data_IF_939295820802
#
_entry.id   IF_939295820802
#
_cell.length_a   1.000
_cell.length_b   1.000
_cell.length_c   1.000
_cell.angle_alpha   90.00
_cell.angle_beta   90.00
_cell.angle_gamma   90.00
#
_symmetry.space_group_name_H-M   'P 1'
#
loop_
_entity.id
_entity.type
_entity.pdbx_description
1 polymer ?
#
# COMPACT_ATOMS: atom_id res chain seq x y z
N UNK A 1 8.29 -12.39 -13.55
CA UNK A 1 7.29 -13.03 -14.87
C UNK A 1 6.60 -12.90 -14.67
N UNK A 2 6.44 -12.35 -15.80
CA UNK A 2 5.22 -11.71 -16.75
C UNK A 2 4.07 -12.99 -17.46
N UNK A 3 3.52 -13.87 -16.70
CA UNK A 3 2.37 -14.60 -17.80
C UNK A 3 0.83 -13.60 -17.97
N UNK A 4 0.60 -14.22 -19.25
CA UNK A 4 -0.74 -13.25 -19.61
C UNK A 4 -2.02 -13.88 -18.08
N UNK A 5 -2.50 -12.70 -17.20
CA UNK A 5 -3.47 -13.13 -16.63
C UNK A 5 -4.94 -12.16 -17.23
N UNK A 6 -5.49 -13.77 -17.71
CA UNK A 6 -7.12 -13.23 -18.06
C UNK A 6 -7.87 -12.70 -16.57
N UNK A 7 -8.18 -11.43 -17.86
CA UNK A 7 -9.07 -10.41 -17.35
C UNK A 7 -10.88 -10.80 -17.17
N UNK A 8 -11.27 -11.52 -16.57
CA UNK A 8 -12.73 -11.79 -16.40
C UNK A 8 -13.66 -10.10 -16.30
N UNK A 9 -14.65 -10.21 -17.53
CA UNK A 9 -15.62 -9.03 -17.39
C UNK A 9 -17.12 -9.20 -17.84
N UNK A 10 -17.67 -9.79 -16.76
CA UNK A 10 -19.51 -10.66 -17.45
C UNK A 10 -19.30 -11.55 -18.13
N UNK A 11 -18.30 -12.06 -17.35
CA UNK A 11 -18.14 -13.69 -17.45
C UNK A 11 -17.69 -13.99 -18.73
N UNK A 12 -16.82 -13.15 -19.33
CA UNK A 12 -15.90 -13.26 -20.48
C UNK A 12 -14.35 -13.17 -20.40
N UNK A 13 -13.60 -13.73 -20.97
CA UNK A 13 -11.97 -13.07 -20.57
C UNK A 13 -12.39 -11.83 -21.69
N UNK A 14 -11.69 -10.81 -20.83
CA UNK A 14 -11.68 -9.10 -21.18
C UNK A 14 -10.37 -9.25 -21.96
N UNK A 15 -9.20 -9.67 -21.63
CA UNK A 15 -8.29 -9.70 -22.72
C UNK A 15 -6.96 -10.26 -21.63
N UNK A 16 -6.06 -11.03 -22.37
CA UNK A 16 -4.69 -11.17 -21.64
C UNK A 16 -3.54 -10.54 -21.93
N UNK A 17 -2.97 -9.79 -21.07
CA UNK A 17 -1.91 -9.14 -21.17
C UNK A 17 -0.83 -9.41 -20.52
N UNK A 18 0.62 -9.38 -21.01
CA UNK A 18 1.53 -9.69 -20.19
C UNK A 18 1.46 -8.44 -18.48
N UNK A 19 1.83 -9.30 -17.43
CA UNK A 19 1.58 -8.43 -16.40
C UNK A 19 2.77 -9.09 -15.55
N UNK A 20 2.71 -7.66 -14.54
CA UNK A 20 3.30 -8.29 -12.62
C UNK A 20 2.58 -8.34 -12.08
N UNK A 21 2.56 -10.02 -11.46
CA UNK A 21 1.32 -10.13 -10.35
C UNK A 21 1.77 -9.28 -9.00
N UNK A 22 0.76 -9.06 -8.21
CA UNK A 22 1.41 -8.49 -7.14
C UNK A 22 0.54 -8.92 -6.11
N UNK A 23 0.57 -10.18 -4.87
CA UNK A 23 -0.31 -10.67 -4.09
C UNK A 23 -0.25 -10.19 -3.07
N UNK A 24 -1.59 -9.79 -2.74
CA UNK A 24 -2.01 -9.25 -1.47
C UNK A 24 -2.26 -10.59 -0.25
N UNK A 25 -1.51 -10.03 1.10
CA UNK A 25 -1.58 -11.01 2.04
C UNK A 25 -2.20 -10.61 3.52
N UNK A 26 -2.74 -11.58 4.18
CA UNK A 26 -3.38 -11.33 5.62
C UNK A 26 -1.63 -11.12 6.58
N UNK A 27 -1.57 -10.69 7.85
CA UNK A 27 -1.18 -10.59 9.03
C UNK A 27 0.21 -12.07 8.74
N UNK A 28 -1.02 -13.07 8.54
CA UNK A 28 -0.62 -14.79 8.62
C UNK A 28 -0.08 -15.26 7.38
N UNK A 29 0.41 -14.49 6.55
CA UNK A 29 0.84 -15.06 5.02
C UNK A 29 -0.55 -15.49 4.26
N UNK A 30 -1.69 -15.57 4.41
CA UNK A 30 -2.39 -16.32 3.77
C UNK A 30 -2.74 -15.08 2.28
N UNK A 31 -2.73 -15.88 1.69
CA UNK A 31 -3.12 -14.92 -0.08
C UNK A 31 -5.02 -14.61 -0.17
N UNK A 32 -5.01 -13.92 0.02
CA UNK A 32 -6.54 -12.50 0.20
C UNK A 32 -6.46 -12.38 -1.34
N UNK A 33 -5.83 -12.07 -2.17
CA UNK A 33 -5.86 -11.29 -3.72
C UNK A 33 -4.76 -11.45 -4.10
N UNK A 34 -5.18 -11.16 -5.75
CA UNK A 34 -3.61 -10.43 -6.58
C UNK A 34 -4.04 -9.03 -7.82
N UNK A 35 -3.32 -8.48 -7.82
CA UNK A 35 -3.58 -7.42 -8.61
C UNK A 35 -2.37 -7.49 -9.21
N UNK A 36 -2.58 -7.38 -10.74
CA UNK A 36 -2.30 -7.10 -11.80
C UNK A 36 -1.71 -5.89 -12.26
N UNK A 37 -0.45 -5.79 -12.81
CA UNK A 37 -0.40 -4.26 -13.88
C UNK A 37 0.04 -4.76 -14.82
N UNK A 38 -1.01 -4.27 -15.95
CA UNK A 38 -0.28 -4.18 -17.28
C UNK A 38 1.26 -3.50 -17.57
N UNK A 39 1.79 -4.63 -18.15
CA UNK A 39 3.06 -3.90 -18.95
C UNK A 39 3.49 -3.57 -20.24
N UNK A 40 2.39 -3.84 -21.33
CA UNK A 40 1.97 -2.90 -22.55
C UNK A 40 1.60 -1.43 -22.51
N UNK A 41 1.40 -0.74 -23.35
CA UNK A 41 1.07 0.14 -24.19
C UNK A 41 -0.27 0.54 -24.33
N UNK A 42 -0.61 -0.01 -24.67
CA UNK A 42 -1.98 -0.21 -25.65
C UNK A 42 -3.14 0.88 -25.15
N UNK A 43 -3.67 1.37 -25.38
CA UNK A 43 -4.55 2.76 -25.08
C UNK A 43 -5.72 1.81 -24.37
N UNK A 44 -6.22 2.30 -23.75
CA UNK A 44 -7.40 1.81 -22.88
C UNK A 44 -7.41 0.75 -22.09
N UNK A 45 -6.12 -0.25 -21.65
CA UNK A 45 -5.77 -1.06 -21.06
C UNK A 45 -5.85 -0.37 -19.36
N UNK A 46 -7.05 -0.78 -18.72
CA UNK A 46 -6.30 -0.25 -17.24
C UNK A 46 -5.06 -0.69 -16.68
N UNK A 47 -3.94 -0.10 -16.22
CA UNK A 47 -2.91 -0.45 -15.49
C UNK A 47 -2.39 -0.77 -14.63
N UNK A 48 -3.73 -1.14 -13.69
CA UNK A 48 -4.25 -1.80 -12.45
C UNK A 48 -5.04 -2.55 -12.72
N UNK A 49 -5.11 -3.83 -12.27
CA UNK A 49 -6.25 -4.59 -12.35
C UNK A 49 -6.90 -5.38 -10.99
N UNK A 50 -7.52 -5.70 -10.52
CA UNK A 50 -7.79 -6.43 -9.24
C UNK A 50 -9.06 -7.84 -10.22
N UNK A 51 -9.06 -9.09 -10.00
CA UNK A 51 -9.80 -10.15 -10.26
C UNK A 51 -11.22 -9.02 -10.05
N UNK A 52 -12.01 -9.57 -10.67
CA UNK A 52 -13.64 -9.19 -11.35
C UNK A 52 -14.50 -10.09 -9.71
N UNK A 53 -15.22 -9.05 -9.18
CA UNK A 53 -16.01 -8.78 -7.72
C UNK A 53 -15.17 -9.00 -6.51
N UNK A 54 -13.39 -9.11 -6.43
CA UNK A 54 -12.52 -9.08 -5.89
C UNK A 54 -12.73 -8.08 -4.91
N UNK A 55 -12.37 -8.16 -3.30
CA UNK A 55 -12.45 -7.07 -2.21
C UNK A 55 -11.22 -6.25 -2.49
N UNK A 56 -10.96 -4.90 -1.95
CA UNK A 56 -9.65 -4.42 -1.94
C UNK A 56 -9.13 -4.50 -1.01
N UNK A 57 -8.04 -4.69 -0.79
CA UNK A 57 -7.22 -5.07 0.98
C UNK A 57 -5.75 -4.37 0.69
N UNK A 58 -5.43 -4.10 1.58
CA UNK A 58 -4.03 -3.34 2.09
C UNK A 58 -2.42 -4.27 1.42
N UNK A 59 -2.25 -4.06 0.57
CA UNK A 59 -0.67 -4.69 0.49
C UNK A 59 0.62 -4.74 1.60
N UNK A 60 0.70 -5.36 1.77
CA UNK A 60 2.06 -5.49 2.21
C UNK A 60 1.99 -6.13 3.93
N UNK A 61 0.57 -6.29 4.60
CA UNK A 61 0.13 -6.69 5.97
C UNK A 61 1.23 -7.73 6.81
N UNK A 62 1.80 -8.52 6.11
CA UNK A 62 2.66 -9.34 6.23
C UNK A 62 3.79 -8.80 7.01
N UNK A 63 4.06 -7.43 6.39
CA UNK A 63 5.46 -6.78 6.91
C UNK A 63 5.32 -6.07 8.73
N UNK A 64 4.07 -6.11 9.21
CA UNK A 64 4.04 -6.38 10.61
C UNK A 64 4.51 -7.02 11.67
N UNK A 65 4.71 -8.61 11.11
CA UNK A 65 5.31 -9.33 11.45
C UNK A 65 7.04 -8.93 11.86
N UNK A 66 7.87 -8.49 11.06
CA UNK A 66 8.85 -8.32 11.14
C UNK A 66 9.47 -6.78 11.64
N UNK A 67 8.02 -5.80 12.24
CA UNK A 67 8.34 -4.72 12.54
C UNK A 67 8.59 -4.79 13.79
N UNK A 68 9.71 -4.02 14.22
CA UNK A 68 10.64 -3.87 15.48
C UNK A 68 9.92 -3.17 16.31
N UNK A 69 10.25 -2.89 17.65
CA UNK A 69 9.62 -2.17 18.95
C UNK A 69 10.26 -0.75 18.24
N UNK A 70 9.73 0.33 18.30
CA UNK A 70 10.37 1.48 18.08
C UNK A 70 10.26 1.95 16.33
N UNK A 71 10.61 1.11 15.91
CA UNK A 71 10.41 1.32 13.72
C UNK A 71 9.43 1.78 13.89
N UNK A 72 9.25 2.56 12.47
CA UNK A 72 7.92 3.03 11.74
C UNK A 72 7.35 2.14 11.02
N UNK A 73 5.99 2.22 10.56
CA UNK A 73 5.70 1.76 9.98
C UNK A 73 5.12 2.40 8.96
N UNK A 74 5.68 2.61 7.42
CA UNK A 74 5.41 3.89 6.23
C UNK A 74 4.04 2.80 5.44
N UNK A 75 3.60 4.15 5.24
CA UNK A 75 2.27 3.91 4.12
C UNK A 75 2.49 4.28 2.87
N UNK A 76 1.82 3.96 1.82
CA UNK A 76 1.95 4.51 0.79
C UNK A 76 0.55 4.24 0.06
N UNK A 77 0.12 5.36 -1.06
CA UNK A 77 -0.94 5.07 -1.92
C UNK A 77 -1.37 4.14 -2.79
N UNK A 78 0.03 3.79 -3.83
CA UNK A 78 0.42 2.78 -4.38
C UNK A 78 1.38 1.90 -3.95
N UNK A 79 1.16 0.62 -4.55
CA UNK A 79 2.10 -0.40 -4.91
C UNK A 79 3.27 -0.74 -4.98
N UNK A 80 3.47 0.51 -6.08
CA UNK A 80 4.85 0.97 -6.51
C UNK A 80 5.40 1.68 -5.75
N UNK A 81 4.98 2.47 -4.95
CA UNK A 81 5.58 3.49 -3.96
C UNK A 81 5.94 2.66 -2.83
N UNK A 82 5.38 1.96 -2.36
CA UNK A 82 5.66 0.93 -1.18
C UNK A 82 6.68 -0.03 -1.65
N UNK A 83 6.97 -0.48 -2.75
CA UNK A 83 7.76 -1.23 -3.40
C UNK A 83 9.14 -0.17 -3.18
N UNK A 84 9.32 0.75 -3.88
CA UNK A 84 10.55 1.66 -4.06
C UNK A 84 10.52 1.92 -2.26
N UNK A 85 9.60 2.36 -1.01
CA UNK A 85 10.06 2.17 0.14
C UNK A 85 10.71 1.03 0.55
N UNK A 86 9.74 -0.10 0.20
CA UNK A 86 10.72 -1.23 0.73
C UNK A 86 12.11 -1.40 0.00
N UNK A 87 12.14 -0.99 -0.96
CA UNK A 87 13.52 -0.89 -1.62
C UNK A 87 14.48 -0.15 -1.05
N UNK A 88 14.07 1.14 -0.40
CA UNK A 88 14.76 1.74 0.46
C UNK A 88 15.46 1.23 2.08
N UNK A 89 14.48 0.04 2.26
CA UNK A 89 14.70 -0.56 3.38
C UNK A 89 13.77 -0.42 4.79
N UNK A 90 12.47 0.26 4.19
CA UNK A 90 11.47 1.04 5.01
C UNK A 90 10.66 -0.61 5.18
N UNK A 91 9.51 -0.67 6.56
CA UNK A 91 8.56 -1.42 6.45
C UNK A 91 7.54 -0.99 5.89
N UNK A 92 7.00 -1.18 4.74
CA UNK A 92 6.08 -0.57 4.45
C UNK A 92 4.38 -1.18 3.70
N UNK A 93 3.96 -0.61 3.69
CA UNK A 93 2.08 -1.25 3.22
C UNK A 93 1.61 -0.53 2.39
N UNK A 94 0.71 -0.59 1.37
CA UNK A 94 0.36 0.35 0.59
C UNK A 94 -1.79 0.20 1.03
N UNK A 95 -2.23 1.21 0.65
CA UNK A 95 -3.32 1.32 0.90
C UNK A 95 -3.99 2.02 -1.10
N UNK A 96 -4.49 1.08 -1.13
CA UNK A 96 -4.90 0.94 -2.88
C UNK A 96 -5.73 2.44 -3.32
N UNK A 97 -6.56 2.54 -2.11
CA UNK A 97 -7.58 3.40 -2.38
C UNK A 97 -7.93 4.14 -1.14
N UNK A 98 -7.78 5.53 -1.26
CA UNK A 98 -7.94 6.22 0.10
C UNK A 98 -9.84 6.14 -0.09
N UNK A 99 -10.49 6.27 -0.96
CA UNK A 99 -11.73 6.41 -0.94
C UNK A 99 -12.58 5.01 -0.24
N UNK A 100 -11.82 4.20 -0.41
CA UNK A 100 -12.44 2.86 0.38
C UNK A 100 -11.73 2.44 1.61
N UNK A 101 -10.50 3.17 2.41
CA UNK A 101 -10.28 2.58 3.39
C UNK A 101 -11.38 2.78 4.53
N UNK A 102 -11.35 1.85 5.02
CA UNK A 102 -12.39 1.79 6.59
C UNK A 102 -11.33 1.52 8.11
N UNK A 103 -12.21 2.39 8.74
CA UNK A 103 -11.16 1.80 9.53
C UNK A 103 -11.22 0.19 10.31
N UNK A 104 -11.94 -0.54 10.09
CA UNK A 104 -11.71 -2.29 9.91
C UNK A 104 -10.22 -2.86 9.08
N UNK A 105 -10.28 -1.81 8.20
CA UNK A 105 -8.82 -2.43 7.65
C UNK A 105 -8.55 -2.09 8.16
N UNK A 106 -7.98 -1.34 9.16
CA UNK A 106 -6.21 -1.34 9.73
C UNK A 106 -6.32 -1.79 11.31
N UNK A 107 -7.50 -2.79 11.15
CA UNK A 107 -7.46 -3.78 13.03
C UNK A 107 -6.23 -4.10 13.28
N UNK A 108 -5.54 -4.74 11.74
CA UNK A 108 -4.08 -5.14 11.85
C UNK A 108 -3.36 -4.57 12.63
N UNK A 109 -3.36 -3.19 12.02
CA UNK A 109 -2.34 -2.30 12.64
C UNK A 109 -2.69 -2.04 13.98
N UNK A 110 -3.86 -1.57 14.25
CA UNK A 110 -4.49 -1.44 15.63
C UNK A 110 -3.90 -2.54 16.81
N UNK A 111 -4.28 -3.66 16.50
CA UNK A 111 -3.76 -5.18 17.39
C UNK A 111 -2.22 -4.96 17.47
N UNK A 112 -1.47 -4.85 16.83
CA UNK A 112 0.02 -4.43 16.96
C UNK A 112 0.20 -2.50 18.17
N UNK A 113 -0.51 -1.42 17.24
CA UNK A 113 -0.14 -0.87 18.59
C UNK A 113 -0.59 -0.99 19.68
N UNK A 114 -1.63 -1.46 20.11
CA UNK A 114 -2.31 -1.70 21.41
C UNK A 114 -1.39 -2.70 21.92
N UNK A 115 -0.67 -3.90 21.29
CA UNK A 115 0.34 -4.81 22.06
C UNK A 115 1.45 -4.44 22.37
N UNK A 116 2.22 -3.10 21.44
CA UNK A 116 3.54 -2.06 21.45
C UNK A 116 3.63 -1.17 22.70
N UNK A 117 2.06 -0.77 22.91
CA UNK A 117 1.64 0.49 23.84
C UNK A 117 1.52 -0.72 25.19
N UNK A 118 1.14 -1.51 25.27
CA UNK A 118 0.74 -2.12 26.65
C UNK A 118 1.88 -3.32 27.01
N UNK A 119 2.68 -3.52 26.63
CA UNK A 119 4.03 -4.51 26.42
C UNK A 119 5.17 -3.73 26.75
N UNK A 120 5.22 -2.06 26.03
CA UNK A 120 6.72 -1.69 25.96
C UNK A 120 6.25 -0.23 26.44
N UNK A 121 5.40 -0.07 26.52
CA UNK A 121 4.92 1.75 26.48
C UNK A 121 5.24 2.55 24.91
N UNK A 122 5.42 1.84 24.00
CA UNK A 122 5.98 2.34 22.73
C UNK A 122 4.02 2.97 22.10
N UNK A 123 4.39 3.99 21.01
CA UNK A 123 3.01 4.28 20.17
C UNK A 123 4.06 3.58 19.00
N UNK A 124 3.10 3.29 18.12
CA UNK A 124 3.42 2.71 16.72
C UNK A 124 3.34 4.23 15.90
N UNK A 125 4.69 4.53 14.93
CA UNK A 125 4.34 5.84 14.45
C UNK A 125 4.06 5.31 12.93
N UNK A 126 3.37 5.63 12.11
CA UNK A 126 2.88 5.69 11.15
C UNK A 126 3.43 6.72 10.17
N UNK A 127 4.52 6.75 9.06
CA UNK A 127 4.61 7.22 8.25
C UNK A 127 4.86 7.81 7.03
N UNK A 128 3.93 8.44 6.22
CA UNK A 128 3.64 8.68 5.14
C UNK A 128 3.94 9.99 4.26
N UNK A 129 4.28 9.84 2.48
CA UNK A 129 5.29 10.50 1.82
C UNK A 129 4.00 10.84 0.97
N UNK A 130 2.89 11.82 1.14
CA UNK A 130 2.09 11.94 0.35
C UNK A 130 2.08 12.15 -1.12
N UNK A 131 1.40 11.78 -1.86
CA UNK A 131 1.70 12.27 -3.17
C UNK A 131 1.37 13.64 -3.42
N UNK A 132 2.05 14.52 -4.41
CA UNK A 132 1.93 15.67 -4.36
C UNK A 132 0.42 15.64 -5.40
N UNK A 133 -0.52 15.24 -4.92
CA UNK A 133 -1.86 15.52 -5.86
C UNK A 133 -3.07 15.10 -4.87
N UNK A 134 -3.92 15.85 -5.38
CA UNK A 134 -5.64 15.64 -4.15
C UNK A 134 -5.49 14.33 -4.10
N UNK A 135 -5.54 13.22 -4.50
CA UNK A 135 -5.58 11.45 -4.26
C UNK A 135 -4.69 11.53 -2.70
N UNK A 136 -3.55 12.07 -2.90
CA UNK A 136 -2.65 12.14 -2.08
C UNK A 136 -2.83 12.58 -0.76
N UNK A 137 -2.96 13.47 -0.81
CA UNK A 137 -3.90 14.70 0.23
C UNK A 137 -4.94 14.21 0.82
N UNK A 138 -6.02 13.68 0.23
CA UNK A 138 -6.97 12.93 0.48
C UNK A 138 -6.67 11.67 1.41
N UNK A 139 -5.94 10.68 0.99
CA UNK A 139 -5.07 9.97 1.76
C UNK A 139 -4.41 10.09 2.91
N UNK A 140 -3.85 11.17 3.15
CA UNK A 140 -3.22 11.81 4.16
C UNK A 140 -4.35 12.18 5.23
N UNK A 141 -5.00 13.12 4.84
CA UNK A 141 -6.40 13.83 5.85
C UNK A 141 -7.31 12.21 6.44
N UNK A 142 -7.15 11.04 5.66
CA UNK A 142 -7.91 10.23 6.19
C UNK A 142 -6.99 9.32 7.44
N UNK A 143 -6.36 9.31 6.98
CA UNK A 143 -5.54 8.80 8.09
C UNK A 143 -4.99 9.59 9.17
N UNK A 144 -4.93 10.82 8.81
CA UNK A 144 -4.77 11.97 10.15
C UNK A 144 -6.08 11.69 11.06
N UNK A 145 -7.27 11.09 10.54
CA UNK A 145 -8.33 10.87 10.95
C UNK A 145 -8.62 9.75 11.90
N UNK A 146 -8.00 8.53 11.45
CA UNK A 146 -7.94 7.40 11.93
C UNK A 146 -6.79 6.91 12.67
N UNK A 147 -5.59 7.40 12.30
CA UNK A 147 -4.32 7.15 13.23
C UNK A 147 -4.70 6.84 14.90
N UNK A 148 -5.36 8.34 15.11
CA UNK A 148 -5.54 8.08 16.74
C UNK A 148 -6.42 7.50 17.40
N UNK A 149 -7.35 6.82 16.27
CA UNK A 149 -8.28 6.27 16.92
C UNK A 149 -8.13 4.91 16.89
N UNK A 150 -6.78 4.18 16.00
CA UNK A 150 -5.87 2.85 16.17
C UNK A 150 -4.89 2.90 17.41
N UNK A 151 -4.53 4.32 17.71
CA UNK A 151 -3.60 4.68 18.83
C UNK A 151 -2.04 4.46 18.38
N UNK A 152 -2.19 4.94 17.37
CA UNK A 152 -1.33 5.63 16.31
C UNK A 152 -0.54 6.59 16.06
N UNK A 153 0.83 7.19 15.80
CA UNK A 153 0.93 8.73 15.21
C UNK A 153 1.45 8.49 14.03
N UNK A 154 0.68 9.55 13.42
CA UNK A 154 0.76 9.82 12.12
C UNK A 154 1.77 11.07 11.66
N UNK A 155 2.89 10.85 11.23
CA UNK A 155 3.93 11.39 10.91
C UNK A 155 3.87 11.91 9.01
N UNK A 156 3.88 13.29 8.77
CA UNK A 156 3.89 13.26 7.53
C UNK A 156 4.87 13.84 7.20
N UNK A 157 5.70 12.98 6.06
CA UNK A 157 7.42 13.21 5.40
C UNK A 157 7.24 13.93 4.48
N UNK A 158 8.29 15.12 4.04
CA UNK A 158 8.40 15.74 2.58
C UNK A 158 9.30 14.99 1.42
N UNK A 159 8.55 15.16 0.45
CA UNK A 159 9.65 15.04 -0.53
C UNK A 159 10.13 16.05 -0.78
N UNK A 160 11.49 15.79 -1.72
CA UNK A 160 12.35 17.01 -2.42
C UNK A 160 11.46 17.41 -3.47
N UNK A 161 12.17 19.30 -3.75
CA UNK A 161 11.48 19.57 -4.41
C UNK A 161 11.36 18.74 -6.23
N UNK A 162 10.41 18.62 -6.83
CA UNK A 162 10.28 18.45 -8.19
C UNK A 162 9.65 17.08 -8.29
N UNK A 163 9.54 16.25 -7.09
CA UNK A 163 9.27 15.01 -7.29
C UNK A 163 7.67 15.25 -7.08
N UNK A 164 7.10 14.23 -7.42
CA UNK A 164 5.79 14.04 -7.59
C UNK A 164 5.07 12.90 -6.38
N UNK A 165 6.01 12.05 -6.14
CA UNK A 165 5.54 11.06 -5.54
C UNK A 165 7.20 9.70 -5.15
N UNK A 166 7.10 9.05 -3.90
CA UNK A 166 8.32 8.47 -3.18
C UNK A 166 9.47 7.41 -4.63
N UNK A 167 8.19 6.76 -5.45
CA UNK A 167 8.65 5.84 -6.63
C UNK A 167 10.08 6.67 -7.49
N UNK A 168 9.03 7.82 -8.04
CA UNK A 168 10.06 8.99 -8.52
C UNK A 168 11.00 9.35 -8.03
N UNK A 169 11.37 9.88 -7.18
CA UNK A 169 12.36 9.93 -6.37
C UNK A 169 13.22 8.94 -6.30
N UNK A 170 13.05 7.81 -5.46
CA UNK A 170 13.77 6.73 -5.28
C UNK A 170 14.65 6.50 -6.70
N UNK A 171 13.79 6.51 -8.22
CA UNK A 171 14.31 6.06 -9.34
C UNK A 171 15.22 7.08 -9.63
N UNK A 172 15.27 8.50 -9.44
CA UNK A 172 16.39 9.15 -9.28
C UNK A 172 17.80 9.16 -8.99
N UNK A 173 17.61 8.55 -7.73
CA UNK A 173 18.49 8.53 -7.08
C UNK A 173 19.66 6.91 -7.10
N UNK A 174 19.06 6.31 -7.75
CA UNK A 174 19.37 5.01 -7.86
C UNK A 174 19.14 4.48 -9.88
N UNK A 175 19.46 5.18 -10.67
CA UNK A 175 19.46 5.13 -12.03
C UNK A 175 20.64 5.00 -12.73
#
# INVERSE_FOLDING_TARGET
ISQPTPCWRYGKPYYDAPSLLFPYRDVADKLLNVQSRYLGKESGVPRFRFPSGSECHIFGLQILKLLKPGEPLYISEGITDCMALMSAGHKTIAIPSATLLKEDDLKPIKELAEKLSSSLSLTLELHIYPDKDQAGEQLYRQLAYLAPKIGCLLIRETLPEGFKDFGAYWASINS
#
